data_IF_175628795585
#
_entry.id   IF_175628795585
#
_cell.length_a   1.000
_cell.length_b   1.000
_cell.length_c   1.000
_cell.angle_alpha   90.00
_cell.angle_beta   90.00
_cell.angle_gamma   90.00
#
_symmetry.space_group_name_H-M   'P 1'
#
loop_
_entity.id
_entity.type
_entity.pdbx_description
1 polymer ?
#
# COMPACT_ATOMS: atom_id res chain seq x y z
N UNK A 1 -7.50 -5.44 -14.78
CA UNK A 1 -5.67 -6.29 -14.29
C UNK A 1 -6.98 -7.53 -13.80
N UNK A 2 -5.91 -8.88 -13.58
CA UNK A 2 -6.42 -9.80 -13.45
C UNK A 2 -6.15 -10.04 -11.88
N UNK A 3 -7.23 -10.77 -11.16
CA UNK A 3 -7.05 -11.13 -9.58
C UNK A 3 -5.81 -12.05 -9.59
N UNK A 4 -4.68 -12.03 -8.75
CA UNK A 4 -3.63 -12.73 -8.21
C UNK A 4 -2.25 -12.05 -9.28
N UNK A 5 -2.43 -11.21 -10.07
CA UNK A 5 -1.14 -10.41 -10.62
C UNK A 5 -0.77 -9.58 -10.05
N UNK A 6 0.70 -9.86 -9.91
CA UNK A 6 1.10 -8.61 -9.40
C UNK A 6 1.56 -7.43 -9.50
N UNK A 7 1.38 -6.51 -8.46
CA UNK A 7 1.53 -5.07 -8.92
C UNK A 7 2.29 -3.99 -7.78
N UNK A 8 2.91 -3.11 -8.48
CA UNK A 8 4.06 -2.44 -7.32
C UNK A 8 3.50 -1.46 -7.21
N UNK A 9 2.98 -0.41 -5.90
CA UNK A 9 2.17 0.36 -5.28
C UNK A 9 3.31 1.24 -4.56
N UNK A 10 3.13 2.38 -4.69
CA UNK A 10 4.12 3.16 -3.71
C UNK A 10 3.80 3.56 -2.81
N UNK A 11 5.16 3.79 -1.57
CA UNK A 11 4.60 3.39 -0.54
C UNK A 11 5.33 5.21 -0.26
N UNK A 12 4.13 6.37 0.48
CA UNK A 12 5.05 6.98 1.24
C UNK A 12 4.61 7.44 2.79
N UNK A 13 6.06 7.46 3.35
CA UNK A 13 6.41 7.12 4.29
C UNK A 13 7.04 5.46 4.85
N UNK A 14 7.39 5.78 6.09
CA UNK A 14 7.55 4.55 7.31
C UNK A 14 9.11 4.02 6.18
N UNK A 15 8.88 2.65 6.51
CA UNK A 15 10.06 1.68 6.37
C UNK A 15 10.19 1.58 4.87
N UNK A 16 9.52 1.42 3.88
CA UNK A 16 9.19 0.91 2.46
C UNK A 16 9.05 2.23 1.17
N UNK A 17 10.04 2.01 0.69
CA UNK A 17 9.00 3.30 -1.06
C UNK A 17 8.69 2.46 -1.80
N UNK A 18 8.36 1.32 -1.61
CA UNK A 18 7.40 0.29 -2.60
C UNK A 18 6.87 -0.92 -1.86
N UNK A 19 5.67 -1.27 -2.57
CA UNK A 19 5.00 -2.82 -2.06
C UNK A 19 4.75 -3.65 -3.33
N UNK A 20 5.02 -4.77 -3.50
CA UNK A 20 4.74 -5.56 -4.64
C UNK A 20 3.45 -6.42 -3.62
N UNK A 21 2.44 -6.22 -4.19
CA UNK A 21 1.14 -7.06 -3.96
C UNK A 21 0.63 -7.54 -5.20
N UNK A 22 -0.35 -8.34 -4.59
CA UNK A 22 -1.33 -9.35 -5.40
C UNK A 22 -2.60 -8.29 -5.76
N UNK A 23 -3.26 -8.12 -6.91
CA UNK A 23 -4.58 -7.51 -7.01
C UNK A 23 -5.75 -8.70 -6.37
N UNK A 24 -6.72 -7.96 -5.99
CA UNK A 24 -6.82 -6.55 -5.62
C UNK A 24 -6.02 -6.51 -4.28
N UNK A 25 -5.62 -5.05 -4.45
CA UNK A 25 -4.07 -5.15 -2.79
C UNK A 25 -4.96 -4.78 -1.85
N UNK A 26 -4.54 -4.96 -0.69
CA UNK A 26 -5.40 -5.32 0.49
C UNK A 26 -4.74 -3.60 0.92
N UNK A 27 -6.07 -3.34 1.40
CA UNK A 27 -6.14 -2.01 2.17
C UNK A 27 -5.58 -1.39 2.92
N UNK A 28 -5.17 -2.15 4.06
CA UNK A 28 -4.15 -2.22 5.10
C UNK A 28 -3.18 -3.41 5.42
N UNK A 29 -1.72 -3.08 5.39
CA UNK A 29 -0.64 -3.60 5.91
C UNK A 29 -0.11 -4.03 7.15
N UNK A 30 -0.08 -4.53 7.65
CA UNK A 30 1.00 -4.08 9.18
C UNK A 30 2.28 -4.12 9.04
N UNK A 31 2.87 -3.06 9.98
CA UNK A 31 4.05 -3.00 9.82
C UNK A 31 4.89 -2.82 11.40
N UNK A 32 6.02 -3.08 11.36
CA UNK A 32 6.23 -3.02 13.27
C UNK A 32 6.01 -1.70 13.60
N UNK A 33 6.06 -0.74 13.01
CA UNK A 33 6.10 0.76 13.69
C UNK A 33 4.82 1.25 13.27
N UNK A 34 4.08 0.70 12.76
CA UNK A 34 2.64 1.67 12.13
C UNK A 34 1.52 0.76 11.07
N UNK A 35 0.96 1.61 9.74
CA UNK A 35 0.52 0.23 9.15
C UNK A 35 0.17 1.00 7.80
N UNK A 36 0.43 0.45 6.91
CA UNK A 36 -0.27 1.12 5.43
C UNK A 36 -1.42 0.74 5.29
N UNK A 37 -1.65 2.02 4.31
CA UNK A 37 -3.58 2.37 4.23
C UNK A 37 -2.70 2.78 2.76
N UNK A 38 -3.98 1.81 1.84
CA UNK A 38 -4.19 1.77 0.48
C UNK A 38 -5.22 3.45 0.52
N UNK A 39 -4.75 4.32 -0.58
CA UNK A 39 -5.32 5.44 -1.04
C UNK A 39 -5.33 4.66 -2.45
N UNK A 40 -6.54 4.46 -3.01
CA UNK A 40 -7.06 4.00 -4.43
C UNK A 40 -7.98 4.65 -5.09
N UNK A 41 -7.99 6.14 -4.38
CA UNK A 41 -8.88 7.36 -5.64
C UNK A 41 -8.43 7.27 -6.83
N UNK A 42 -8.97 7.76 -7.26
CA UNK A 42 -8.74 7.58 -9.09
C UNK A 42 -7.90 6.53 -10.02
N UNK A 43 -7.14 6.53 -10.85
CA UNK A 43 -7.27 5.62 -11.55
C UNK A 43 -5.50 4.42 -10.67
N UNK A 44 -5.88 3.03 -11.18
CA UNK A 44 -5.16 2.55 -10.68
C UNK A 44 -3.14 2.99 -10.65
N UNK A 45 -2.65 3.50 -11.44
CA UNK A 45 -1.67 4.40 -11.51
C UNK A 45 -1.48 5.53 -10.84
N UNK A 46 -2.67 5.58 -9.66
CA UNK A 46 -1.87 6.85 -9.02
C UNK A 46 -2.37 6.64 -7.17
N UNK A 47 -2.42 4.62 -7.59
CA UNK A 47 -2.82 4.01 -6.18
C UNK A 47 -1.35 4.11 -5.30
N UNK A 48 -1.76 4.48 -3.87
CA UNK A 48 -0.26 4.16 -3.05
C UNK A 48 -1.09 3.84 -1.74
N UNK A 49 0.34 3.37 -0.98
CA UNK A 49 0.18 3.12 0.33
C UNK A 49 0.28 4.58 1.09
N UNK A 50 -0.35 4.83 1.81
CA UNK A 50 -0.09 5.95 3.24
C UNK A 50 0.41 5.00 4.38
N UNK A 51 1.32 5.75 5.40
CA UNK A 51 2.08 5.03 6.08
C UNK A 51 1.17 5.96 7.44
N UNK A 52 0.77 5.31 8.44
CA UNK A 52 0.61 5.80 9.43
C UNK A 52 1.01 5.17 10.92
N UNK A 53 2.13 6.02 11.56
CA UNK A 53 2.67 5.18 12.73
C UNK A 53 1.61 5.22 13.97
N UNK A 54 2.05 4.30 14.28
CA UNK A 54 1.42 3.69 16.05
C UNK A 54 1.93 5.17 16.58
N UNK A 55 0.57 5.49 17.07
CA UNK A 55 0.98 6.29 18.48
C UNK A 55 0.71 5.60 19.48
N UNK A 56 1.62 5.99 20.48
CA UNK A 56 2.04 5.44 21.83
C UNK A 56 1.18 6.80 22.41
#
# INVERSE_FOLDING_TARGET
MVPGERMLIRCEGGPSTSRLVRFPPPLEAQERDGIYVLEDDGPIEQWRYVFVAHTV
#
